data_IF_901601326681
#
_entry.id   IF_901601326681
#
_cell.length_a   1.000
_cell.length_b   1.000
_cell.length_c   1.000
_cell.angle_alpha   90.00
_cell.angle_beta   90.00
_cell.angle_gamma   90.00
#
_symmetry.space_group_name_H-M   'P 1'
#
loop_
_entity.id
_entity.type
_entity.pdbx_description
1 polymer ?
#
# COMPACT_ATOMS: atom_id res chain seq x y z
N UNK A 1 29.63 6.70 -13.25
CA UNK A 1 28.86 6.29 -13.71
C UNK A 1 27.68 7.33 -13.28
N UNK A 2 26.72 8.26 -14.37
CA UNK A 2 25.53 8.67 -14.04
C UNK A 2 24.68 7.70 -13.88
N UNK A 3 24.00 7.54 -12.58
CA UNK A 3 23.43 6.97 -12.35
C UNK A 3 21.94 7.38 -12.91
N UNK A 4 21.20 6.82 -13.96
CA UNK A 4 20.24 7.07 -14.46
C UNK A 4 19.10 6.67 -13.51
N UNK A 5 18.00 7.24 -12.58
CA UNK A 5 17.31 7.04 -11.92
C UNK A 5 16.19 6.06 -12.71
N UNK A 6 15.73 4.97 -12.22
CA UNK A 6 14.41 4.44 -13.30
C UNK A 6 13.32 4.89 -12.90
N UNK A 7 13.14 6.16 -13.92
CA UNK A 7 11.97 6.92 -13.70
C UNK A 7 11.07 5.84 -14.70
N UNK A 8 9.35 6.03 -14.19
CA UNK A 8 8.28 5.45 -15.04
C UNK A 8 8.53 6.40 -16.63
N UNK A 9 8.64 5.24 -17.35
CA UNK A 9 8.20 6.70 -18.71
C UNK A 9 6.90 7.45 -18.96
N UNK A 10 6.21 7.20 -18.17
CA UNK A 10 4.88 8.20 -18.08
C UNK A 10 4.14 8.40 -17.26
N UNK A 11 3.29 9.27 -16.83
CA UNK A 11 2.25 9.33 -15.67
C UNK A 11 1.18 8.12 -15.74
N UNK A 12 0.68 7.62 -16.78
CA UNK A 12 -0.11 6.70 -17.17
C UNK A 12 0.78 5.32 -16.45
N UNK A 13 1.89 5.07 -16.90
CA UNK A 13 2.07 3.43 -16.39
C UNK A 13 2.72 4.28 -14.47
N UNK A 14 2.71 4.93 -13.64
CA UNK A 14 2.60 4.90 -12.65
C UNK A 14 1.34 4.78 -11.82
N UNK A 15 -0.02 5.02 -12.37
CA UNK A 15 -1.10 5.07 -12.26
C UNK A 15 -1.82 3.78 -12.35
N UNK A 16 -1.20 3.15 -13.76
CA UNK A 16 -1.52 1.67 -13.77
C UNK A 16 -0.99 0.55 -12.82
N UNK A 17 0.32 0.80 -12.66
CA UNK A 17 1.07 0.43 -11.30
C UNK A 17 0.56 0.20 -9.93
N UNK A 18 0.34 1.77 -9.99
CA UNK A 18 -0.50 2.12 -8.63
C UNK A 18 -1.77 1.17 -8.66
N UNK A 19 -2.46 1.32 -9.50
CA UNK A 19 -4.03 0.89 -9.49
C UNK A 19 -3.41 -1.13 -9.15
N UNK A 20 -2.81 -1.24 -9.91
CA UNK A 20 -2.52 -2.96 -10.04
C UNK A 20 -2.09 -3.12 -8.64
N UNK A 21 -1.40 -2.16 -7.56
CA UNK A 21 -1.02 -2.76 -6.58
C UNK A 21 -2.19 -2.54 -5.59
N UNK A 22 -2.95 -1.92 -5.75
CA UNK A 22 -3.91 -1.64 -4.97
C UNK A 22 -5.48 -2.99 -5.04
N UNK A 23 -5.20 -3.18 -6.32
CA UNK A 23 -6.70 -4.29 -6.75
C UNK A 23 -5.83 -5.74 -6.46
N UNK A 24 -6.34 -6.26 -5.10
CA UNK A 24 -5.81 -7.84 -4.39
C UNK A 24 -7.34 -8.94 -4.49
N UNK A 25 -6.44 -10.13 -4.48
CA UNK A 25 -7.57 -10.86 -4.01
C UNK A 25 -8.73 -10.41 -2.85
N UNK A 26 -8.23 -9.81 -2.30
CA UNK A 26 -8.94 -9.22 -0.98
C UNK A 26 -10.20 -8.45 -1.14
N UNK A 27 -10.49 -7.76 -2.38
CA UNK A 27 -11.36 -7.22 -2.73
C UNK A 27 -12.43 -8.24 -3.64
N UNK A 28 -11.86 -9.18 -3.93
CA UNK A 28 -12.55 -10.12 -5.21
C UNK A 28 -13.39 -11.21 -3.89
N UNK A 29 -12.67 -11.51 -3.11
CA UNK A 29 -12.81 -13.09 -2.06
C UNK A 29 -13.81 -12.16 -0.84
N UNK A 30 -12.46 -11.49 -0.46
CA UNK A 30 -13.41 -11.05 1.45
C UNK A 30 -14.16 -9.82 1.26
N UNK A 31 -14.11 -9.11 0.53
CA UNK A 31 -15.15 -7.49 0.30
C UNK A 31 -16.39 -8.33 0.15
N UNK A 32 -16.84 -9.41 -0.40
CA UNK A 32 -18.22 -10.00 -0.92
C UNK A 32 -18.95 -10.40 0.28
N UNK A 33 -17.67 -11.79 1.21
CA UNK A 33 -18.13 -11.94 2.01
C UNK A 33 -18.06 -11.49 3.41
N UNK A 34 -17.31 -10.46 3.55
CA UNK A 34 -17.34 -9.13 4.28
C UNK A 34 -19.28 -8.91 4.47
N UNK A 35 -19.21 -7.93 3.01
CA UNK A 35 -20.90 -7.73 2.93
C UNK A 35 -21.81 -8.79 3.43
N UNK A 36 -21.71 -9.86 2.87
CA UNK A 36 -23.01 -10.71 3.12
C UNK A 36 -23.04 -11.00 4.65
N UNK A 37 -21.68 -11.21 5.38
CA UNK A 37 -21.89 -11.59 6.86
C UNK A 37 -22.45 -10.16 7.63
N UNK A 38 -22.16 -8.85 7.02
CA UNK A 38 -23.01 -7.57 7.76
C UNK A 38 -23.79 -6.72 7.08
N UNK A 39 -25.25 -7.74 7.47
CA UNK A 39 -26.41 -7.08 6.84
C UNK A 39 -25.90 -6.47 5.39
N UNK A 40 -25.27 -7.01 4.88
CA UNK A 40 -25.14 -6.70 2.97
C UNK A 40 -24.90 -5.11 2.89
N UNK A 41 -26.12 -5.02 2.31
CA UNK A 41 -26.05 -3.21 1.95
C UNK A 41 -25.71 -2.04 3.29
N UNK A 42 -26.21 -2.31 4.23
CA UNK A 42 -25.70 -1.52 5.62
C UNK A 42 -24.41 -1.07 5.50
N UNK A 43 -23.45 -2.29 5.36
CA UNK A 43 -22.19 -2.23 5.75
C UNK A 43 -21.08 -1.59 4.71
N UNK A 44 -21.92 -0.56 3.91
CA UNK A 44 -21.14 0.19 3.22
C UNK A 44 -21.31 1.25 3.24
N UNK A 45 -22.22 1.73 4.56
CA UNK A 45 -22.49 2.78 4.75
C UNK A 45 -21.11 3.35 5.85
N UNK A 46 -20.79 2.55 6.61
CA UNK A 46 -19.52 2.81 7.31
C UNK A 46 -18.30 2.56 6.91
N UNK A 47 -18.37 1.61 6.05
CA UNK A 47 -17.18 1.25 4.99
C UNK A 47 -16.75 2.40 3.82
N UNK A 48 -17.29 3.02 3.50
CA UNK A 48 -17.55 4.09 2.65
C UNK A 48 -16.97 5.28 3.25
N UNK A 49 -17.86 5.52 4.42
CA UNK A 49 -17.20 6.55 6.15
C UNK A 49 -15.67 6.44 6.15
N UNK A 50 -15.26 5.32 6.58
CA UNK A 50 -13.79 5.17 7.01
C UNK A 50 -13.23 5.32 5.20
N UNK A 51 -13.29 4.94 4.33
CA UNK A 51 -12.55 5.08 2.75
C UNK A 51 -11.99 6.29 2.58
N UNK A 52 -13.08 7.53 2.71
CA UNK A 52 -12.92 9.16 2.63
C UNK A 52 -12.03 9.10 3.91
N UNK A 53 -12.66 8.90 4.95
CA UNK A 53 -12.23 9.70 6.19
C UNK A 53 -10.39 9.24 6.68
N UNK A 54 -10.32 7.63 6.42
CA UNK A 54 -9.12 7.53 6.67
C UNK A 54 -8.46 6.88 5.61
N UNK A 55 -9.15 5.89 5.16
CA UNK A 55 -7.99 5.18 4.08
C UNK A 55 -7.38 6.10 2.39
N UNK A 56 -7.96 7.48 2.09
CA UNK A 56 -7.79 8.26 1.17
C UNK A 56 -6.43 9.05 1.55
N UNK A 57 -6.68 9.83 2.92
CA UNK A 57 -5.64 10.73 3.77
C UNK A 57 -4.84 9.88 3.88
N UNK A 58 -4.59 8.68 4.07
CA UNK A 58 -3.55 8.07 4.62
C UNK A 58 -2.77 7.77 3.24
N UNK A 59 -3.65 7.02 1.95
CA UNK A 59 -2.24 6.90 0.56
C UNK A 59 -1.86 8.15 0.60
N UNK A 60 -2.70 9.53 0.43
CA UNK A 60 -2.40 10.67 0.17
C UNK A 60 -0.85 10.78 0.79
N UNK A 61 -1.01 10.88 2.32
CA UNK A 61 0.34 11.24 2.91
C UNK A 61 1.55 10.45 2.42
N UNK A 62 1.29 8.47 2.28
CA UNK A 62 2.13 7.71 2.15
C UNK A 62 2.71 8.48 0.88
N UNK A 63 2.14 8.88 0.02
CA UNK A 63 2.65 9.03 -1.39
C UNK A 63 3.37 10.22 -1.86
N UNK A 64 2.99 11.43 -0.87
CA UNK A 64 3.77 12.49 -0.30
C UNK A 64 4.89 12.30 0.29
N UNK A 65 4.31 11.31 1.63
CA UNK A 65 6.00 10.89 2.37
C UNK A 65 7.23 10.22 0.79
N UNK A 66 7.03 9.16 0.32
CA UNK A 66 7.29 8.65 -1.01
C UNK A 66 8.08 9.74 -2.02
N UNK A 67 6.94 10.89 -2.42
CA UNK A 67 7.54 12.00 -3.04
C UNK A 67 8.93 12.38 -2.70
N UNK A 68 8.85 12.83 -1.57
CA UNK A 68 9.15 14.01 -0.42
C UNK A 68 11.03 13.03 -0.67
N UNK A 69 10.99 11.87 0.07
CA UNK A 69 12.15 11.30 0.81
C UNK A 69 12.84 11.02 -0.47
N UNK A 70 12.08 10.39 -1.49
CA UNK A 70 12.61 9.70 -2.60
C UNK A 70 13.95 8.35 -2.12
N UNK A 71 13.98 8.07 -1.44
CA UNK A 71 14.20 6.60 -0.65
C UNK A 71 13.49 5.54 -0.36
N UNK A 72 13.72 4.31 -0.40
CA UNK A 72 12.96 3.36 -0.20
C UNK A 72 12.68 3.59 1.30
N UNK A 73 11.44 2.48 1.54
CA UNK A 73 10.85 2.46 2.97
C UNK A 73 11.65 2.71 4.50
N UNK A 74 12.99 2.57 4.97
CA UNK A 74 13.61 2.12 5.60
C UNK A 74 14.64 3.85 5.91
N UNK A 75 14.80 4.33 4.12
CA UNK A 75 15.02 5.63 4.29
C UNK A 75 13.78 6.93 4.66
N UNK A 76 12.97 6.90 4.21
CA UNK A 76 11.96 7.43 4.68
C UNK A 76 11.68 7.48 5.74
N UNK A 77 11.55 6.29 6.88
CA UNK A 77 11.47 6.67 8.20
C UNK A 77 12.47 7.35 8.70
N UNK A 78 13.88 7.03 8.57
CA UNK A 78 14.86 7.35 8.77
C UNK A 78 14.51 9.14 8.78
N UNK A 79 14.62 9.76 6.92
CA UNK A 79 13.94 11.08 7.39
C UNK A 79 13.45 11.49 7.86
N UNK A 80 12.06 11.53 8.20
CA UNK A 80 11.18 11.62 8.99
C UNK A 80 10.79 11.23 10.04
N UNK A 81 11.14 10.01 10.61
CA UNK A 81 11.00 9.66 12.41
C UNK A 81 12.43 10.17 13.07
N UNK A 82 13.55 10.31 12.26
CA UNK A 82 14.88 10.57 12.51
C UNK A 82 15.64 9.25 12.50
N UNK A 83 17.15 8.60 12.81
CA UNK A 83 18.51 7.92 13.09
C UNK A 83 17.55 6.88 13.85
N UNK A 84 16.66 6.90 14.80
CA UNK A 84 16.65 5.85 15.93
C UNK A 84 15.50 5.13 15.23
N UNK A 85 14.78 5.94 14.36
CA UNK A 85 13.19 5.21 14.18
C UNK A 85 13.44 4.04 12.81
N UNK A 86 15.01 4.09 12.39
CA UNK A 86 15.52 3.34 11.09
C UNK A 86 14.35 1.67 11.10
N UNK A 87 14.87 1.33 11.93
CA UNK A 87 13.96 0.10 12.78
C UNK A 87 12.80 -0.31 12.02
N UNK A 88 11.61 0.96 12.16
CA UNK A 88 10.57 0.86 11.44
C UNK A 88 10.16 0.39 10.73
N UNK A 89 11.45 0.86 9.71
CA UNK A 89 11.03 0.95 8.41
C UNK A 89 11.84 -0.61 7.73
N UNK A 90 12.66 -0.89 8.22
CA UNK A 90 12.83 -2.44 8.47
C UNK A 90 12.16 -3.46 8.40
N UNK A 91 11.35 -3.18 9.83
CA UNK A 91 9.88 -3.82 10.23
C UNK A 91 8.62 -4.12 9.39
N UNK A 92 8.29 -2.69 8.80
CA UNK A 92 7.60 -2.98 7.51
C UNK A 92 7.92 -3.37 6.51
N UNK A 93 8.93 -3.49 6.14
CA UNK A 93 9.43 -4.35 5.29
C UNK A 93 9.88 -5.71 5.14
N UNK A 94 9.98 -6.13 6.24
CA UNK A 94 10.03 -7.49 7.02
C UNK A 94 8.55 -8.56 6.96
N UNK A 95 7.62 -7.40 7.48
CA UNK A 95 6.67 -7.66 7.13
C UNK A 95 5.59 -7.99 5.75
N UNK A 96 6.21 -7.03 4.66
CA UNK A 96 5.40 -6.77 3.34
C UNK A 96 5.97 -8.16 2.93
N UNK A 97 7.16 -8.31 3.37
CA UNK A 97 7.97 -10.18 3.09
C UNK A 97 7.43 -11.07 3.19
N UNK A 98 7.12 -11.06 4.61
CA UNK A 98 6.17 -12.23 5.19
C UNK A 98 4.52 -12.34 4.64
N UNK A 99 4.11 -11.67 4.64
CA UNK A 99 2.78 -11.78 3.46
C UNK A 99 2.92 -11.70 2.44
N UNK A 100 4.05 -11.29 1.44
CA UNK A 100 3.97 -11.87 -0.12
C UNK A 100 4.83 -13.56 -0.26
N UNK A 101 5.38 -14.44 1.01
CA UNK A 101 5.36 -15.51 1.51
C UNK A 101 4.27 -16.30 1.20
N UNK A 102 3.00 -15.80 1.88
CA UNK A 102 1.37 -16.15 1.69
C UNK A 102 0.83 -15.97 0.68
N UNK A 103 1.10 -15.11 0.29
CA UNK A 103 0.17 -14.41 -1.28
C UNK A 103 1.16 -15.15 -2.50
N UNK A 104 2.43 -15.42 -2.29
CA UNK A 104 3.09 -16.24 -3.15
C UNK A 104 2.27 -18.29 -3.69
N UNK A 105 2.21 -18.67 -2.68
CA UNK A 105 1.67 -19.53 -2.37
C UNK A 105 -0.10 -19.58 -3.21
N UNK A 106 -0.84 -18.54 -2.69
CA UNK A 106 -1.96 -18.75 -3.12
C UNK A 106 -2.41 -18.15 -4.73
N UNK A 107 -1.26 -17.57 -4.91
CA UNK A 107 -0.90 -17.08 -6.66
C UNK A 107 -0.55 -18.33 -7.12
N UNK A 108 0.26 -19.18 -6.44
CA UNK A 108 0.80 -20.45 -7.08
C UNK A 108 -0.02 -21.82 -7.63
N UNK A 109 -1.52 -21.33 -6.53
CA UNK A 109 -2.97 -22.10 -6.88
C UNK A 109 -3.82 -22.09 -8.04
#
# INVERSE_FOLDING_TARGET
MSQSSDEFSGRMGLIFAAIGAAIGTGNIWRFPRMVGANDGGTFLIPWLFFLFVWSIPLVIAEFALGKRSRTGTIGTFRIFAGKGYAWMGLWTAWISTAIGFYYAVVAGW
#
